data_IF_767318776781
#
_entry.id   IF_767318776781
#
_cell.length_a   1.000
_cell.length_b   1.000
_cell.length_c   1.000
_cell.angle_alpha   90.00
_cell.angle_beta   90.00
_cell.angle_gamma   90.00
#
_symmetry.space_group_name_H-M   'P 1'
#
loop_
_entity.id
_entity.type
_entity.pdbx_description
1 polymer ?
#
# COMPACT_ATOMS: atom_id res chain seq x y z
N UNK A 1 -33.22 -25.67 -61.93
CA UNK A 1 -32.03 -24.55 -62.23
C UNK A 1 -31.52 -23.70 -61.19
N UNK A 2 -30.26 -24.49 -60.14
CA UNK A 2 -30.01 -23.83 -58.99
C UNK A 2 -28.81 -22.48 -58.93
N UNK A 3 -28.92 -21.71 -59.15
CA UNK A 3 -27.82 -20.56 -59.20
C UNK A 3 -27.18 -20.61 -57.83
N UNK A 4 -25.56 -21.34 -58.01
CA UNK A 4 -24.90 -21.17 -56.72
C UNK A 4 -24.51 -19.44 -56.57
N UNK A 5 -24.81 -18.28 -55.78
CA UNK A 5 -23.98 -17.18 -55.91
C UNK A 5 -22.78 -17.49 -54.53
N UNK A 6 -21.40 -17.78 -55.59
CA UNK A 6 -20.40 -17.58 -54.88
C UNK A 6 -20.27 -15.91 -53.92
N UNK A 7 -19.55 -15.55 -53.12
CA UNK A 7 -19.64 -14.94 -51.71
C UNK A 7 -18.13 -14.92 -51.72
N UNK A 8 -17.28 -14.10 -52.73
CA UNK A 8 -15.96 -13.81 -52.11
C UNK A 8 -15.84 -13.35 -50.63
N UNK A 9 -14.96 -14.23 -49.93
CA UNK A 9 -14.50 -13.89 -48.34
C UNK A 9 -13.31 -13.27 -49.06
N UNK A 10 -13.38 -11.89 -48.86
CA UNK A 10 -12.39 -10.45 -48.60
C UNK A 10 -11.46 -10.83 -47.41
N UNK A 11 -10.61 -11.55 -47.47
CA UNK A 11 -9.23 -11.84 -46.35
C UNK A 11 -8.77 -10.26 -46.38
N UNK A 12 -8.81 -9.42 -45.59
CA UNK A 12 -7.88 -8.11 -45.38
C UNK A 12 -6.70 -8.50 -44.66
N UNK A 13 -5.43 -9.09 -45.17
CA UNK A 13 -4.38 -8.76 -44.16
C UNK A 13 -4.01 -7.85 -43.34
N UNK A 14 -4.60 -7.19 -42.50
CA UNK A 14 -3.90 -5.67 -41.83
C UNK A 14 -2.40 -6.66 -41.69
N UNK A 15 -1.49 -6.02 -42.11
CA UNK A 15 -0.42 -5.42 -41.95
C UNK A 15 -0.18 -4.53 -40.99
N UNK A 16 0.46 -5.27 -39.34
CA UNK A 16 0.28 -4.77 -38.30
C UNK A 16 2.05 -4.21 -38.55
N UNK A 17 1.90 -2.73 -38.46
CA UNK A 17 3.38 -2.07 -38.67
C UNK A 17 4.07 -2.15 -37.49
N UNK A 18 4.73 -3.11 -36.73
CA UNK A 18 4.89 -2.82 -35.27
C UNK A 18 6.35 -1.54 -35.35
N UNK A 19 5.54 -0.27 -35.14
CA UNK A 19 6.94 0.55 -35.64
C UNK A 19 7.48 0.34 -34.01
N UNK A 20 8.85 -0.08 -34.06
CA UNK A 20 10.15 -0.24 -33.55
C UNK A 20 10.15 1.12 -32.95
N UNK A 21 9.50 1.92 -32.36
CA UNK A 21 10.24 2.99 -31.36
C UNK A 21 11.24 2.97 -30.28
N UNK A 22 11.90 3.18 -31.37
CA UNK A 22 13.62 2.95 -30.79
C UNK A 22 13.49 3.56 -29.22
N UNK A 23 13.81 3.29 -28.19
CA UNK A 23 12.84 3.57 -26.66
C UNK A 23 14.07 4.21 -26.27
N UNK A 24 14.32 5.16 -26.60
CA UNK A 24 15.94 6.56 -26.44
C UNK A 24 15.05 6.91 -24.72
N UNK A 25 15.87 6.71 -23.85
CA UNK A 25 15.57 7.27 -22.47
C UNK A 25 15.53 8.55 -22.51
N UNK A 26 14.86 8.71 -21.54
CA UNK A 26 14.69 10.36 -21.65
C UNK A 26 14.83 10.77 -20.39
N UNK A 27 15.74 12.04 -19.97
CA UNK A 27 15.56 12.26 -18.46
C UNK A 27 14.24 13.82 -18.22
N UNK A 28 13.89 13.71 -17.09
CA UNK A 28 12.42 13.82 -16.63
C UNK A 28 13.10 15.13 -15.06
N UNK A 29 12.65 16.38 -15.06
CA UNK A 29 12.87 16.88 -13.58
C UNK A 29 11.84 17.61 -13.51
N UNK A 30 10.73 17.31 -12.28
CA UNK A 30 9.64 17.67 -12.48
C UNK A 30 9.11 18.32 -10.74
N UNK A 31 8.64 19.64 -10.89
CA UNK A 31 8.55 20.47 -9.02
C UNK A 31 6.88 19.89 -9.40
N UNK A 32 7.19 19.77 -8.07
CA UNK A 32 5.53 19.71 -7.31
C UNK A 32 5.47 20.52 -6.17
N UNK A 33 4.95 21.88 -5.61
CA UNK A 33 4.35 22.65 -7.15
C UNK A 33 5.55 23.60 -7.44
N UNK A 34 4.56 24.08 -8.79
CA UNK A 34 5.83 24.70 -9.47
C UNK A 34 6.27 25.91 -9.47
N UNK A 35 5.42 26.26 -7.96
CA UNK A 35 5.78 27.85 -7.17
C UNK A 35 5.26 27.60 -5.87
N UNK A 36 6.69 27.89 -5.32
CA UNK A 36 6.70 28.32 -3.91
C UNK A 36 5.93 29.72 -2.93
N UNK A 37 5.07 29.00 -2.42
CA UNK A 37 4.49 30.68 -1.26
C UNK A 37 4.72 30.23 -0.10
N UNK A 38 5.68 30.93 0.51
CA UNK A 38 6.50 30.53 1.74
C UNK A 38 6.07 30.10 3.11
N UNK A 39 4.62 30.42 3.13
CA UNK A 39 3.08 30.57 4.16
C UNK A 39 2.47 29.55 4.23
N UNK A 40 2.13 29.25 2.22
CA UNK A 40 1.27 28.42 2.11
C UNK A 40 1.54 26.96 1.76
N UNK A 41 2.75 27.21 1.21
CA UNK A 41 3.68 25.36 0.66
C UNK A 41 4.33 24.85 2.02
N UNK A 42 3.46 23.69 2.17
CA UNK A 42 3.78 22.70 2.94
C UNK A 42 4.48 21.80 3.05
N UNK A 43 4.85 21.48 1.39
CA UNK A 43 5.58 20.81 0.89
C UNK A 43 6.25 21.09 -0.91
N UNK A 44 7.11 20.90 -0.81
CA UNK A 44 7.63 21.30 -2.11
C UNK A 44 8.58 19.71 -2.59
N UNK A 45 8.26 19.17 -3.55
CA UNK A 45 9.07 17.91 -4.24
C UNK A 45 9.75 18.34 -5.21
N UNK A 46 10.94 18.08 -5.95
CA UNK A 46 11.28 18.04 -6.67
C UNK A 46 12.12 16.74 -7.05
N UNK A 47 11.28 15.91 -8.28
CA UNK A 47 11.29 14.54 -8.67
C UNK A 47 12.47 14.87 -10.19
N UNK A 48 13.80 13.88 -10.29
CA UNK A 48 14.45 13.67 -11.47
C UNK A 48 14.41 12.09 -11.57
N UNK A 49 13.82 11.62 -12.82
CA UNK A 49 13.83 10.55 -13.24
C UNK A 49 13.84 10.13 -14.82
N UNK A 50 14.54 8.80 -14.78
CA UNK A 50 15.26 8.40 -16.39
C UNK A 50 13.97 7.71 -16.51
N UNK A 51 13.24 8.45 -17.68
CA UNK A 51 11.83 7.20 -18.55
C UNK A 51 12.97 6.87 -19.31
N UNK A 52 12.14 5.13 -19.37
CA UNK A 52 12.56 4.25 -20.29
C UNK A 52 11.63 3.31 -20.50
N UNK A 53 10.80 3.59 -21.12
CA UNK A 53 9.15 2.70 -22.30
C UNK A 53 10.22 1.41 -22.09
N UNK A 54 11.43 0.94 -22.47
CA UNK A 54 11.74 -0.45 -22.74
C UNK A 54 11.93 -0.41 -21.51
N UNK A 55 12.23 -0.27 -20.30
CA UNK A 55 12.55 -0.42 -19.04
C UNK A 55 10.93 -1.24 -18.10
N UNK A 56 11.47 -2.41 -18.38
CA UNK A 56 10.50 -3.43 -17.24
C UNK A 56 11.23 -3.51 -15.99
N UNK A 57 10.95 -2.85 -15.22
CA UNK A 57 11.72 -2.98 -13.42
C UNK A 57 11.58 -4.76 -13.54
N UNK A 58 12.47 -5.05 -13.30
CA UNK A 58 12.55 -6.40 -12.72
C UNK A 58 12.32 -6.71 -10.90
N UNK A 59 10.87 -6.84 -11.23
CA UNK A 59 9.88 -6.76 -9.68
C UNK A 59 10.29 -8.21 -9.20
N UNK A 60 11.12 -7.94 -8.02
CA UNK A 60 11.28 -9.12 -7.61
C UNK A 60 10.04 -9.45 -7.34
N UNK A 61 9.59 -10.47 -7.42
CA UNK A 61 7.87 -10.60 -6.89
C UNK A 61 7.96 -11.09 -5.73
N UNK A 62 7.57 -9.63 -4.82
CA UNK A 62 8.09 -10.01 -3.33
C UNK A 62 6.19 -9.49 -3.17
N UNK A 63 5.62 -10.62 -2.67
CA UNK A 63 3.88 -10.58 -2.24
C UNK A 63 3.56 -9.74 -1.30
N UNK A 64 3.61 -8.76 -1.40
CA UNK A 64 3.36 -7.84 -0.36
C UNK A 64 1.80 -7.77 -0.50
N UNK A 65 1.43 -8.13 1.08
CA UNK A 65 -0.05 -8.26 1.37
C UNK A 65 -0.47 -6.75 1.33
N UNK A 66 -1.22 -6.31 0.82
CA UNK A 66 -2.05 -5.08 0.53
C UNK A 66 -2.44 -5.06 1.98
N UNK A 67 -1.73 -3.90 2.65
CA UNK A 67 -2.45 -3.20 4.01
C UNK A 67 -3.03 -2.44 3.63
N UNK A 68 -4.75 -2.33 3.29
CA UNK A 68 -5.77 -0.97 3.36
C UNK A 68 -4.93 0.37 4.07
N UNK A 69 -4.73 1.05 3.73
CA UNK A 69 -3.96 2.07 4.12
C UNK A 69 -5.40 3.28 3.76
N UNK A 70 -6.12 3.56 5.17
CA UNK A 70 -7.33 4.15 5.69
C UNK A 70 -6.46 5.87 5.12
N UNK A 71 -7.07 6.17 3.79
CA UNK A 71 -6.92 7.42 3.29
C UNK A 71 -7.08 8.42 4.71
N UNK A 72 -5.64 8.91 5.14
CA UNK A 72 -5.23 10.10 4.79
C UNK A 72 -5.67 11.81 4.08
N UNK A 73 -6.23 11.74 3.42
CA UNK A 73 -6.91 12.66 2.78
C UNK A 73 -6.88 13.88 3.60
N UNK A 74 -6.32 14.78 3.46
CA UNK A 74 -6.47 15.81 3.87
C UNK A 74 -7.54 16.88 3.42
N UNK A 75 -8.26 16.60 4.51
CA UNK A 75 -9.52 17.85 4.00
C UNK A 75 -9.78 19.18 3.36
N UNK A 76 -8.64 19.60 2.90
CA UNK A 76 -8.10 21.11 2.66
C UNK A 76 -7.93 20.99 1.03
N UNK A 77 -8.51 19.52 0.42
CA UNK A 77 -8.09 20.45 -1.45
C UNK A 77 -9.53 20.97 -1.82
N UNK A 78 -10.44 20.99 -1.04
CA UNK A 78 -11.82 21.49 -1.43
C UNK A 78 -11.82 22.91 -1.79
N UNK A 79 -10.82 23.92 -1.60
CA UNK A 79 -10.47 25.33 -1.34
C UNK A 79 -9.64 25.53 -2.52
N UNK A 80 -10.88 25.58 -4.10
CA UNK A 80 -10.84 25.86 -5.71
C UNK A 80 -9.78 27.18 -5.75
N UNK A 81 -8.03 26.80 -5.01
CA UNK A 81 -7.52 27.86 -5.49
C UNK A 81 -7.36 27.54 -6.94
N UNK A 82 -6.94 29.03 -7.66
CA UNK A 82 -7.38 28.81 -9.20
C UNK A 82 -5.70 27.64 -9.40
N UNK A 83 -6.13 26.71 -10.08
CA UNK A 83 -5.80 25.91 -10.88
C UNK A 83 -3.93 26.13 -11.64
N UNK A 84 -3.06 25.67 -10.66
CA UNK A 84 -1.38 26.17 -10.61
C UNK A 84 -1.18 26.65 -12.20
N UNK A 85 -1.22 27.50 -12.29
CA UNK A 85 -0.26 28.16 -13.59
C UNK A 85 0.82 26.77 -13.54
N UNK A 86 0.65 25.99 -14.79
CA UNK A 86 1.50 25.12 -15.28
C UNK A 86 2.73 25.67 -15.79
N UNK A 87 3.50 25.53 -14.53
CA UNK A 87 5.10 26.17 -14.59
C UNK A 87 5.50 25.98 -16.45
N UNK A 88 6.21 27.05 -16.77
CA UNK A 88 6.66 26.53 -18.16
C UNK A 88 7.87 26.16 -18.10
N UNK A 89 8.16 24.74 -18.55
CA UNK A 89 8.98 23.79 -18.52
C UNK A 89 9.81 23.94 -19.74
N UNK A 90 10.71 24.32 -19.87
CA UNK A 90 12.00 24.46 -20.62
C UNK A 90 13.07 23.46 -20.54
N UNK A 91 12.21 22.40 -21.23
CA UNK A 91 12.83 21.07 -21.63
C UNK A 91 13.90 21.42 -22.91
N UNK A 92 15.06 21.74 -22.70
CA UNK A 92 16.21 20.63 -23.51
C UNK A 92 16.34 19.57 -23.55
N UNK A 93 15.70 18.48 -24.11
CA UNK A 93 15.25 17.33 -23.95
C UNK A 93 16.48 16.45 -24.92
N UNK A 94 17.74 16.27 -24.60
CA UNK A 94 18.34 15.37 -25.07
C UNK A 94 17.47 13.83 -25.01
N UNK A 95 17.99 13.21 -26.14
CA UNK A 95 17.83 11.74 -26.24
C UNK A 95 19.10 10.83 -25.81
N UNK A 96 19.65 10.04 -25.48
CA UNK A 96 20.76 8.94 -24.93
C UNK A 96 19.90 7.27 -24.91
N UNK A 97 20.78 6.57 -25.41
CA UNK A 97 20.33 5.34 -25.40
C UNK A 97 20.88 4.69 -24.80
N UNK A 98 20.31 3.90 -23.22
CA UNK A 98 20.62 4.23 -21.91
C UNK A 98 20.64 2.32 -21.74
N UNK A 99 21.72 1.91 -21.69
CA UNK A 99 21.50 0.49 -21.04
C UNK A 99 21.82 0.43 -19.16
N UNK A 100 22.44 1.43 -18.71
CA UNK A 100 22.93 1.33 -17.20
C UNK A 100 23.17 2.70 -16.82
N UNK A 101 21.78 3.13 -16.01
CA UNK A 101 22.06 4.42 -15.18
C UNK A 101 23.17 4.18 -14.15
N UNK A 102 24.24 5.19 -14.00
CA UNK A 102 25.40 5.01 -13.14
C UNK A 102 25.10 6.32 -12.07
N UNK A 103 24.63 7.00 -12.39
CA UNK A 103 24.04 7.78 -10.96
C UNK A 103 23.40 9.17 -11.29
N UNK A 104 22.43 9.55 -10.61
CA UNK A 104 21.53 10.73 -10.80
C UNK A 104 22.13 12.05 -9.91
N UNK A 105 22.61 13.37 -9.85
CA UNK A 105 22.89 14.69 -9.41
C UNK A 105 21.95 15.66 -9.66
N UNK A 106 21.29 16.32 -8.45
CA UNK A 106 20.21 17.45 -8.61
C UNK A 106 21.51 18.65 -7.92
N UNK A 107 21.66 19.63 -8.68
CA UNK A 107 22.19 20.53 -8.69
C UNK A 107 21.39 22.21 -8.61
N UNK A 108 21.45 23.42 -7.71
CA UNK A 108 20.51 24.61 -7.69
C UNK A 108 21.85 25.37 -8.12
N UNK A 109 21.21 26.62 -9.04
CA UNK A 109 22.14 27.50 -9.40
C UNK A 109 22.17 28.60 -7.81
N UNK A 110 23.14 28.91 -7.32
CA UNK A 110 23.06 30.04 -6.44
C UNK A 110 23.03 31.72 -7.50
N UNK A 111 22.20 32.10 -6.51
CA UNK A 111 22.27 33.74 -7.11
C UNK A 111 23.26 34.24 -6.89
N UNK A 112 24.17 34.14 -5.62
CA UNK A 112 25.18 34.96 -5.29
C UNK A 112 26.20 34.78 -6.30
N UNK A 113 26.07 33.51 -6.16
CA UNK A 113 27.86 33.44 -6.54
C UNK A 113 27.95 32.86 -8.45
N UNK A 114 26.86 32.83 -8.91
CA UNK A 114 26.42 31.94 -10.11
C UNK A 114 27.17 30.93 -10.35
N UNK A 115 27.43 30.01 -9.50
CA UNK A 115 27.83 28.61 -9.67
C UNK A 115 26.30 27.60 -8.80
N UNK A 116 26.49 26.74 -9.79
CA UNK A 116 26.10 25.40 -9.65
C UNK A 116 26.29 24.49 -8.24
N UNK A 117 25.71 24.36 -7.49
CA UNK A 117 25.57 23.55 -5.88
C UNK A 117 24.57 22.15 -6.00
N UNK A 118 25.82 21.14 -5.98
CA UNK A 118 24.99 20.00 -5.55
C UNK A 118 23.85 20.03 -4.47
N UNK A 119 22.85 19.61 -4.42
CA UNK A 119 22.00 19.06 -3.51
C UNK A 119 22.42 18.07 -2.43
N UNK A 120 22.04 17.13 -3.69
CA UNK A 120 22.03 15.45 -3.82
C UNK A 120 22.38 14.51 -4.81
N UNK A 121 22.65 13.49 -4.85
CA UNK A 121 22.62 12.19 -5.74
C UNK A 121 22.78 11.13 -5.49
N UNK A 122 22.62 10.15 -6.20
CA UNK A 122 22.38 8.90 -6.07
C UNK A 122 23.23 8.18 -7.10
N UNK A 123 24.09 6.97 -6.47
CA UNK A 123 24.86 6.19 -7.53
C UNK A 123 24.64 5.30 -7.72
N UNK A 124 24.78 3.53 -8.66
CA UNK A 124 24.82 2.80 -8.47
C UNK A 124 24.31 1.54 -7.43
N UNK A 125 24.75 1.70 -6.25
CA UNK A 125 25.10 0.54 -5.13
C UNK A 125 25.12 1.37 -3.98
N UNK A 126 24.75 2.74 -3.99
CA UNK A 126 24.96 3.41 -2.54
C UNK A 126 23.06 4.19 -2.19
N UNK A 127 22.76 4.09 -1.07
CA UNK A 127 22.09 5.61 -0.70
C UNK A 127 22.02 6.92 -0.90
N UNK A 128 20.93 7.49 -1.52
CA UNK A 128 21.87 8.79 -1.71
C UNK A 128 21.94 9.58 -0.51
N UNK A 129 23.03 10.46 -1.01
CA UNK A 129 23.84 11.54 -0.42
C UNK A 129 23.14 12.60 -0.74
N UNK A 130 23.19 13.46 0.60
CA UNK A 130 23.10 14.71 0.54
C UNK A 130 24.49 15.88 1.16
N UNK A 131 24.00 16.29 0.69
CA UNK A 131 25.65 17.80 0.62
C UNK A 131 25.33 18.79 1.72
N UNK A 132 26.50 18.94 2.51
CA UNK A 132 26.53 19.36 4.09
C UNK A 132 25.50 20.52 4.18
N UNK A 133 25.12 21.06 3.37
CA UNK A 133 24.43 22.68 3.70
C UNK A 133 22.93 22.43 3.59
N UNK A 134 22.09 20.99 3.76
CA UNK A 134 21.04 20.51 2.85
C UNK A 134 20.44 19.26 3.94
N UNK A 135 21.29 19.03 4.71
CA UNK A 135 21.33 17.93 5.73
C UNK A 135 19.63 17.88 6.47
N UNK A 136 19.45 19.25 6.90
CA UNK A 136 18.39 19.59 7.77
C UNK A 136 17.34 20.32 7.46
N UNK A 137 17.35 20.00 6.19
CA UNK A 137 16.16 21.09 5.11
C UNK A 137 15.82 20.15 3.62
N UNK A 138 16.30 19.18 3.24
CA UNK A 138 16.11 18.20 2.78
C UNK A 138 16.23 16.75 2.75
N UNK A 139 15.01 16.21 2.73
CA UNK A 139 14.43 14.54 2.67
C UNK A 139 14.80 14.05 1.42
N UNK A 140 15.71 13.48 1.20
CA UNK A 140 15.94 12.84 -0.02
C UNK A 140 15.77 11.02 -0.55
N UNK A 141 15.52 10.89 -1.46
CA UNK A 141 15.34 9.09 -1.92
C UNK A 141 14.92 9.04 -3.02
N UNK A 142 16.10 8.01 -3.74
CA UNK A 142 16.52 7.70 -4.77
C UNK A 142 16.70 6.22 -4.64
N UNK A 143 16.79 5.96 -6.51
CA UNK A 143 17.60 4.83 -6.90
C UNK A 143 17.88 4.91 -7.75
N UNK A 144 19.22 4.37 -8.39
CA UNK A 144 19.73 4.28 -9.94
C UNK A 144 19.55 2.66 -10.40
N UNK A 145 18.93 1.70 -9.80
CA UNK A 145 18.65 0.90 -10.69
C UNK A 145 17.57 0.21 -10.63
N UNK A 146 15.98 1.20 -9.91
CA UNK A 146 14.91 1.21 -10.19
C UNK A 146 14.24 2.67 -9.37
N UNK A 147 12.69 2.43 -9.83
CA UNK A 147 12.00 3.18 -9.77
C UNK A 147 10.57 2.77 -8.97
N UNK A 148 10.00 2.74 -7.99
CA UNK A 148 8.45 2.61 -7.41
C UNK A 148 7.73 3.02 -8.80
N UNK A 149 8.01 4.09 -9.69
CA UNK A 149 7.16 4.40 -11.03
C UNK A 149 7.15 3.41 -12.11
N UNK A 150 6.19 2.74 -12.58
CA UNK A 150 6.09 2.25 -14.00
C UNK A 150 7.29 2.98 -15.11
N UNK A 151 7.80 2.56 -15.52
CA UNK A 151 8.57 3.14 -17.23
C UNK A 151 9.77 4.13 -16.29
N UNK A 152 9.97 4.16 -15.39
CA UNK A 152 11.55 4.81 -14.25
C UNK A 152 12.77 3.65 -14.50
N UNK A 153 13.50 4.10 -14.94
CA UNK A 153 14.96 3.14 -15.26
C UNK A 153 15.36 3.58 -13.43
N UNK A 154 15.66 4.96 -13.25
CA UNK A 154 15.97 5.21 -11.81
C UNK A 154 15.85 6.55 -11.62
N UNK A 155 15.73 7.14 -10.07
CA UNK A 155 15.22 8.61 -9.81
C UNK A 155 15.91 8.84 -8.79
N UNK A 156 15.71 10.23 -8.41
CA UNK A 156 15.96 10.87 -7.08
C UNK A 156 14.91 12.22 -7.21
N UNK A 157 14.63 11.61 -5.81
CA UNK A 157 13.23 12.80 -5.36
C UNK A 157 13.67 13.26 -3.78
N UNK A 158 13.45 14.93 -3.89
CA UNK A 158 14.21 15.79 -2.96
C UNK A 158 12.42 16.55 -2.50
N UNK A 159 12.81 16.33 -0.93
CA UNK A 159 11.61 16.88 -0.35
C UNK A 159 12.08 17.80 0.64
N UNK A 160 11.28 19.30 0.06
CA UNK A 160 11.30 20.23 1.37
C UNK A 160 9.89 20.10 2.10
N UNK A 161 10.16 20.11 3.67
CA UNK A 161 9.32 21.03 4.90
C UNK A 161 9.06 22.58 4.70
N UNK A 162 7.97 22.83 4.58
CA UNK A 162 7.93 24.17 4.70
C UNK A 162 8.63 25.48 3.85
N UNK A 163 8.87 24.91 2.53
CA UNK A 163 10.12 25.51 1.68
C UNK A 163 9.53 26.95 1.80
N UNK A 164 10.85 28.11 2.07
CA UNK A 164 10.89 29.36 2.19
C UNK A 164 11.38 29.79 0.63
N UNK A 165 11.16 31.00 0.06
CA UNK A 165 11.61 32.03 -0.70
C UNK A 165 12.87 31.98 -1.72
N UNK A 166 13.97 31.79 -0.76
CA UNK A 166 15.05 31.17 -0.44
C UNK A 166 15.68 29.80 -1.10
N UNK A 167 14.58 28.35 -1.07
CA UNK A 167 14.44 27.75 -1.42
C UNK A 167 14.16 27.48 -2.80
N UNK A 168 13.17 28.51 -3.85
CA UNK A 168 12.96 28.31 -4.87
C UNK A 168 14.51 28.62 -5.78
N UNK A 169 14.17 28.75 -7.15
CA UNK A 169 15.50 29.10 -8.16
C UNK A 169 15.56 27.99 -8.98
N UNK A 170 16.82 28.13 -10.08
CA UNK A 170 16.86 26.89 -11.45
C UNK A 170 17.50 25.58 -10.40
N UNK A 171 16.86 24.74 -10.86
CA UNK A 171 17.15 23.61 -10.47
C UNK A 171 17.66 22.85 -11.68
N UNK A 172 18.64 21.58 -11.74
CA UNK A 172 19.49 21.07 -12.93
C UNK A 172 19.42 19.89 -11.98
N UNK A 173 18.97 18.67 -12.82
CA UNK A 173 19.78 17.23 -12.55
C UNK A 173 20.28 16.18 -13.58
N UNK A 174 21.59 15.97 -13.55
CA UNK A 174 22.16 15.43 -14.67
C UNK A 174 22.16 13.95 -14.27
N UNK A 175 21.61 13.15 -15.06
CA UNK A 175 22.08 11.88 -15.09
C UNK A 175 23.25 11.02 -15.74
N UNK A 176 23.86 10.40 -15.23
CA UNK A 176 25.52 9.54 -15.52
C UNK A 176 24.51 8.37 -16.41
N UNK A 177 25.02 7.76 -17.24
CA UNK A 177 24.94 6.06 -18.00
C UNK A 177 25.35 5.27 -18.73
N UNK A 178 25.96 4.75 -18.84
CA UNK A 178 26.66 4.18 -20.39
C UNK A 178 25.30 3.15 -21.24
N UNK A 179 25.76 3.76 -22.56
CA UNK A 179 24.79 3.54 -23.54
C UNK A 179 25.45 1.36 -23.86
N UNK A 180 24.84 1.24 -24.99
CA UNK A 180 24.93 -0.03 -25.40
C UNK A 180 26.18 -0.51 -25.56
N UNK A 181 26.86 0.06 -26.29
CA UNK A 181 28.62 -0.07 -26.31
C UNK A 181 29.52 0.17 -25.28
N UNK A 182 29.16 0.68 -24.33
CA UNK A 182 29.30 1.46 -22.64
C UNK A 182 30.54 2.26 -22.54
N UNK A 183 29.91 3.01 -23.40
CA UNK A 183 30.32 4.34 -23.58
C UNK A 183 29.72 5.28 -22.46
N UNK A 184 30.31 6.15 -22.01
CA UNK A 184 30.03 7.01 -20.85
C UNK A 184 28.95 8.12 -21.84
N UNK A 185 27.66 8.60 -21.23
CA UNK A 185 26.42 9.78 -21.77
C UNK A 185 26.02 9.87 -20.94
N UNK A 186 25.92 11.86 -20.61
CA UNK A 186 25.39 12.36 -19.74
C UNK A 186 24.10 12.99 -20.47
N UNK A 187 23.01 13.14 -19.73
CA UNK A 187 21.60 13.85 -20.18
C UNK A 187 21.68 14.79 -18.89
N UNK A 188 20.99 16.22 -19.41
CA UNK A 188 20.57 17.43 -18.56
C UNK A 188 19.05 17.77 -18.52
N UNK A 189 18.28 17.83 -17.36
CA UNK A 189 16.82 18.67 -17.48
C UNK A 189 17.10 19.82 -16.42
N UNK A 190 16.56 21.08 -17.00
CA UNK A 190 16.57 21.70 -16.24
C UNK A 190 14.82 22.19 -15.72
N UNK A 191 14.79 22.85 -14.41
CA UNK A 191 13.45 23.21 -14.36
C UNK A 191 13.97 24.22 -13.16
N UNK A 192 12.45 25.98 -13.39
CA UNK A 192 13.02 26.72 -12.59
C UNK A 192 11.89 27.25 -11.50
N UNK A 193 11.83 27.18 -10.58
CA UNK A 193 11.07 26.96 -9.20
C UNK A 193 10.80 28.75 -8.73
N UNK A 194 9.39 29.23 -9.61
CA UNK A 194 9.43 30.68 -8.52
C UNK A 194 8.95 30.88 -7.34
N UNK A 195 9.25 31.74 -6.69
CA UNK A 195 8.77 32.19 -5.83
C UNK A 195 7.38 33.46 -5.69
N UNK A 196 6.49 33.57 -5.02
CA UNK A 196 5.77 34.40 -4.51
C UNK A 196 5.83 35.29 -3.26
N UNK A 197 6.24 36.49 -3.47
CA UNK A 197 5.55 37.43 -2.48
C UNK A 197 4.65 37.14 -1.70
N UNK A 198 4.40 36.82 -0.32
CA UNK A 198 3.04 36.54 0.22
C UNK A 198 3.03 38.30 0.92
N UNK A 199 1.94 38.48 0.45
CA UNK A 199 1.00 39.83 1.27
C UNK A 199 0.42 39.51 2.85
N UNK A 200 0.17 40.95 3.76
CA UNK A 200 -0.67 40.97 4.17
C UNK A 200 -2.21 40.47 4.47
N UNK A 201 -3.11 40.12 2.97
CA UNK A 201 -4.14 39.84 3.03
C UNK A 201 -3.96 38.34 2.93
N UNK A 202 -3.10 37.75 2.52
CA UNK A 202 -2.94 36.40 1.94
C UNK A 202 -3.05 35.93 3.68
N UNK A 203 -1.87 36.50 4.45
CA UNK A 203 -1.65 36.18 5.53
C UNK A 203 -2.82 36.01 6.78
N UNK A 204 -3.79 36.85 6.51
CA UNK A 204 -4.81 36.90 7.38
C UNK A 204 -5.98 35.73 6.86
N UNK A 205 -5.76 35.79 5.20
CA UNK A 205 -6.59 34.68 5.20
C UNK A 205 -6.39 33.11 5.43
N UNK A 206 -4.68 33.01 4.91
CA UNK A 206 -4.48 31.54 5.75
C UNK A 206 -4.66 31.50 7.53
N UNK A 207 -4.28 32.54 8.29
CA UNK A 207 -4.72 32.80 9.63
C UNK A 207 -6.36 32.34 9.87
N UNK A 208 -7.43 33.05 8.91
CA UNK A 208 -8.64 32.32 9.09
C UNK A 208 -9.20 31.14 9.04
N UNK A 209 -8.51 30.91 7.66
CA UNK A 209 -8.77 29.05 7.57
C UNK A 209 -7.91 27.85 8.55
N UNK A 210 -6.90 28.52 9.12
CA UNK A 210 -6.27 27.98 10.47
C UNK A 210 -7.00 27.80 11.17
N UNK A 211 -7.92 28.87 11.70
CA UNK A 211 -8.38 29.25 12.88
C UNK A 211 -9.38 27.98 12.18
N UNK A 212 -10.49 28.17 11.88
CA UNK A 212 -11.70 27.16 10.75
C UNK A 212 -11.15 25.79 10.87
N UNK A 213 -10.12 25.31 10.74
CA UNK A 213 -9.79 23.94 10.44
C UNK A 213 -9.05 23.46 11.83
N UNK A 214 -9.15 24.27 13.01
CA UNK A 214 -8.74 24.05 14.12
C UNK A 214 -10.04 23.90 15.13
N UNK A 215 -10.95 24.53 14.76
CA UNK A 215 -12.00 24.79 15.39
C UNK A 215 -12.59 23.58 15.00
N UNK A 216 -13.11 22.86 13.26
CA UNK A 216 -13.29 22.06 12.97
C UNK A 216 -12.82 20.55 13.70
N UNK A 217 -11.58 20.50 13.78
CA UNK A 217 -10.66 19.03 14.54
C UNK A 217 -10.91 19.22 15.96
N UNK A 218 -11.22 19.83 16.31
CA UNK A 218 -11.60 20.36 17.70
C UNK A 218 -13.15 19.67 17.73
N UNK A 219 -14.07 19.73 16.79
CA UNK A 219 -15.21 19.15 17.22
C UNK A 219 -15.55 17.75 16.56
N UNK A 220 -14.48 17.34 15.22
CA UNK A 220 -14.11 15.78 15.58
C UNK A 220 -14.02 15.12 16.49
N UNK A 221 -12.92 16.18 17.49
CA UNK A 221 -12.31 15.44 18.26
C UNK A 221 -13.03 14.71 19.65
N UNK A 222 -14.22 15.84 19.98
CA UNK A 222 -15.03 15.73 20.77
C UNK A 222 -16.09 14.73 20.33
N UNK A 223 -16.47 14.51 19.20
CA UNK A 223 -17.69 13.88 18.56
C UNK A 223 -16.78 12.50 18.86
N UNK A 224 -15.43 12.22 18.47
CA UNK A 224 -15.38 11.01 18.69
C UNK A 224 -14.64 10.69 19.76
N UNK A 225 -14.20 11.22 20.56
CA UNK A 225 -14.27 11.19 22.19
C UNK A 225 -15.98 10.53 22.99
N UNK A 226 -17.26 11.29 22.28
CA UNK A 226 -18.40 10.41 22.54
C UNK A 226 -18.60 9.19 22.32
N UNK A 227 -18.26 8.83 21.26
CA UNK A 227 -18.54 8.08 20.45
C UNK A 227 -17.63 6.25 21.24
N UNK A 228 -16.14 6.94 21.48
CA UNK A 228 -15.45 6.14 21.95
C UNK A 228 -15.56 5.96 23.66
N UNK A 229 -16.62 6.75 24.53
CA UNK A 229 -17.00 6.47 25.65
C UNK A 229 -18.21 5.78 25.34
N UNK A 230 -19.11 5.65 24.30
CA UNK A 230 -20.54 5.04 24.26
C UNK A 230 -20.00 3.54 23.76
N UNK A 231 -19.07 3.40 23.03
CA UNK A 231 -18.20 1.91 22.66
C UNK A 231 -17.49 1.39 24.09
N UNK A 232 -16.97 2.28 24.99
CA UNK A 232 -16.07 1.65 26.25
C UNK A 232 -17.25 1.27 27.25
N UNK A 233 -18.99 1.81 27.47
CA UNK A 233 -20.11 1.41 28.00
C UNK A 233 -20.22 0.27 27.46
N UNK A 234 -20.75 0.13 26.09
CA UNK A 234 -21.44 -1.20 25.23
C UNK A 234 -19.99 -2.09 25.83
N UNK A 235 -18.92 -1.89 25.88
CA UNK A 235 -18.00 -3.37 25.73
C UNK A 235 -18.19 -3.79 27.53
N UNK A 236 -18.40 -2.69 28.29
CA UNK A 236 -18.37 -2.98 29.85
C UNK A 236 -19.83 -3.94 30.12
N UNK A 237 -20.97 -3.12 29.13
CA UNK A 237 -21.54 -4.06 29.18
C UNK A 237 -22.31 -5.67 28.88
N UNK A 238 -21.50 -5.54 27.80
CA UNK A 238 -20.77 -6.94 27.19
C UNK A 238 -20.04 -7.81 28.02
N UNK A 239 -18.98 -7.28 29.05
CA UNK A 239 -18.22 -7.33 29.47
C UNK A 239 -19.07 -8.17 31.04
N UNK A 240 -19.98 -7.47 31.29
CA UNK A 240 -20.64 -8.15 32.85
C UNK A 240 -21.91 -9.32 32.51
N UNK A 241 -22.50 -8.68 30.62
CA UNK A 241 -23.00 -10.40 30.85
C UNK A 241 -22.26 -11.39 30.54
N UNK A 242 -20.83 -11.11 30.18
CA UNK A 242 -20.16 -12.50 29.74
C UNK A 242 -20.01 -13.13 31.35
N UNK A 243 -19.76 -12.29 31.92
CA UNK A 243 -19.03 -12.62 33.59
C UNK A 243 -20.89 -13.20 34.21
N UNK A 244 -21.66 -12.96 33.88
CA UNK A 244 -22.79 -13.63 34.38
C UNK A 244 -22.91 -14.97 33.72
N UNK A 245 -22.59 -15.08 32.47
CA UNK A 245 -22.46 -16.13 31.33
C UNK A 245 -21.92 -17.49 31.50
N UNK A 246 -20.34 -16.84 31.99
CA UNK A 246 -19.45 -17.52 32.68
C UNK A 246 -19.88 -18.20 34.26
N UNK A 247 -20.65 -17.44 34.45
CA UNK A 247 -20.75 -18.30 36.35
C UNK A 247 -22.12 -19.06 35.66
N UNK A 248 -23.22 -19.32 34.49
CA UNK A 248 -23.18 -20.54 34.11
C UNK A 248 -22.52 -21.92 34.20
N UNK A 249 -22.37 -22.24 33.88
CA UNK A 249 -21.44 -24.06 34.44
C UNK A 249 -21.12 -24.12 33.17
N UNK A 250 -20.22 -23.21 32.07
CA UNK A 250 -19.86 -23.90 31.19
C UNK A 250 -18.72 -24.83 30.96
N UNK A 251 -18.62 -25.80 29.86
CA UNK A 251 -17.66 -26.82 30.56
C UNK A 251 -17.09 -27.57 28.89
N UNK A 252 -16.02 -27.57 29.27
CA UNK A 252 -15.28 -27.75 27.21
C UNK A 252 -14.05 -29.27 28.24
N UNK A 253 -14.35 -30.00 26.70
CA UNK A 253 -13.57 -31.52 26.83
C UNK A 253 -13.48 -31.76 25.12
N UNK A 254 -13.04 -32.94 25.49
CA UNK A 254 -12.55 -33.94 23.97
C UNK A 254 -12.94 -35.21 24.42
N UNK A 255 -13.43 -35.63 23.56
CA UNK A 255 -14.23 -37.14 23.43
C UNK A 255 -13.44 -38.06 21.96
N UNK A 256 -13.31 -39.10 22.30
CA UNK A 256 -12.77 -40.01 21.34
C UNK A 256 -13.89 -40.42 20.65
N UNK A 257 -13.78 -41.04 19.49
CA UNK A 257 -14.67 -41.58 18.23
C UNK A 257 -14.90 -42.66 19.08
N UNK A 258 -16.35 -42.79 19.63
CA UNK A 258 -16.75 -44.17 20.30
C UNK A 258 -18.28 -44.13 20.99
N UNK A 259 -18.80 -44.66 21.57
CA UNK A 259 -19.94 -44.56 22.03
C UNK A 259 -19.52 -44.18 24.06
N UNK A 260 -19.26 -43.36 24.38
CA UNK A 260 -18.94 -42.68 25.76
C UNK A 260 -19.66 -41.29 26.43
N UNK A 261 -20.02 -42.46 27.49
CA UNK A 261 -20.11 -41.44 28.81
C UNK A 261 -19.31 -39.68 28.81
N UNK A 262 -19.43 -39.20 28.92
CA UNK A 262 -19.03 -37.90 29.11
C UNK A 262 -19.78 -37.29 30.48
N UNK A 263 -18.90 -37.53 31.69
CA UNK A 263 -19.63 -36.67 32.92
C UNK A 263 -19.10 -35.08 33.23
N UNK A 264 -20.41 -34.55 33.24
CA UNK A 264 -19.80 -33.06 33.90
C UNK A 264 -19.66 -33.28 35.39
N UNK A 265 -18.82 -32.65 35.96
CA UNK A 265 -17.68 -31.91 37.23
C UNK A 265 -17.63 -30.54 37.47
N UNK A 266 -18.33 -29.93 37.90
CA UNK A 266 -19.62 -30.01 38.61
C UNK A 266 -20.90 -30.36 37.74
N UNK A 267 -21.79 -31.17 38.47
CA UNK A 267 -23.28 -31.54 37.38
C UNK A 267 -24.10 -30.18 37.41
N UNK A 268 -24.68 -29.89 35.71
CA UNK A 268 -25.26 -28.37 35.50
C UNK A 268 -27.13 -28.51 36.83
N UNK A 269 -27.15 -27.60 36.46
CA UNK A 269 -28.39 -27.13 37.37
C UNK A 269 -29.64 -27.55 36.47
N UNK A 270 -29.36 -26.99 35.27
CA UNK A 270 -30.94 -27.79 34.39
C UNK A 270 -29.67 -28.51 33.42
N UNK A 271 -30.33 -29.38 32.40
CA UNK A 271 -30.07 -29.90 31.06
C UNK A 271 -29.19 -29.25 30.14
N UNK A 272 -27.68 -29.28 30.20
CA UNK A 272 -26.95 -28.41 29.21
C UNK A 272 -27.60 -28.61 27.76
N UNK A 273 -27.29 -27.52 27.05
CA UNK A 273 -27.24 -27.76 25.40
C UNK A 273 -25.36 -28.26 25.14
N UNK A 274 -25.22 -29.44 24.30
CA UNK A 274 -23.81 -29.73 24.30
C UNK A 274 -23.79 -29.48 22.16
N UNK A 275 -22.52 -29.15 22.46
CA UNK A 275 -21.99 -29.03 20.89
C UNK A 275 -20.92 -29.55 20.80
N UNK A 276 -20.53 -30.29 19.82
CA UNK A 276 -19.33 -31.09 19.56
C UNK A 276 -19.06 -30.51 18.39
N UNK A 277 -17.57 -30.91 17.67
CA UNK A 277 -17.23 -30.23 16.81
C UNK A 277 -15.45 -31.08 16.47
N UNK A 278 -15.00 -31.89 15.16
CA UNK A 278 -14.31 -32.39 14.87
C UNK A 278 -12.63 -31.75 15.28
N UNK A 279 -12.24 -32.27 15.93
CA UNK A 279 -10.83 -31.50 16.54
C UNK A 279 -9.52 -31.97 15.55
N UNK A 280 -9.61 -33.47 16.29
CA UNK A 280 -8.50 -34.13 14.86
C UNK A 280 -8.76 -35.61 14.61
N UNK A 281 -8.56 -35.93 13.42
CA UNK A 281 -8.74 -37.10 12.69
C UNK A 281 -7.35 -37.63 11.97
N UNK A 282 -7.31 -39.16 12.74
CA UNK A 282 -6.56 -39.81 11.76
C UNK A 282 -6.67 -40.87 11.08
N UNK A 283 -6.63 -40.83 9.70
CA UNK A 283 -6.88 -41.92 8.95
C UNK A 283 -5.48 -42.60 8.17
N UNK A 284 -5.68 -43.65 8.27
CA UNK A 284 -3.80 -44.43 7.28
C UNK A 284 -4.92 -44.81 6.20
N UNK A 285 -4.25 -43.97 4.89
CA UNK A 285 -5.15 -43.97 3.31
C UNK A 285 -3.86 -45.15 3.18
N UNK A 286 -4.34 -46.42 3.11
CA UNK A 286 -3.36 -47.08 1.85
C UNK A 286 -3.49 -47.07 0.61
N UNK A 287 -2.59 -46.24 0.45
CA UNK A 287 -2.14 -46.07 -1.40
C UNK A 287 -2.09 -47.53 -2.12
N UNK A 288 -3.18 -48.28 -2.31
CA UNK A 288 -2.89 -49.51 -3.64
C UNK A 288 -4.27 -49.25 -4.17
N UNK A 289 -4.18 -48.21 -5.80
CA UNK A 289 -4.70 -49.15 -6.75
C UNK A 289 -5.74 -47.73 -6.49
N UNK A 290 -6.60 -46.91 -7.38
CA UNK A 290 -7.07 -45.63 -8.14
C UNK A 290 -8.55 -45.58 -7.24
N UNK A 291 -8.78 -46.35 -6.80
CA UNK A 291 -10.37 -46.22 -6.16
C UNK A 291 -10.02 -44.91 -5.22
N UNK A 292 -11.45 -44.02 -5.63
CA UNK A 292 -12.00 -42.94 -4.83
C UNK A 292 -12.80 -43.41 -3.43
N UNK A 293 -12.05 -43.30 -2.11
CA UNK A 293 -12.45 -43.62 -0.85
C UNK A 293 -13.30 -42.62 -0.36
N UNK A 294 -14.86 -42.37 -0.10
CA UNK A 294 -15.27 -41.62 0.23
C UNK A 294 -15.33 -41.66 1.86
N UNK A 295 -14.62 -40.37 2.87
CA UNK A 295 -14.32 -40.21 4.11
C UNK A 295 -15.82 -40.23 4.47
N UNK A 296 -16.67 -41.14 5.15
CA UNK A 296 -17.58 -40.64 5.88
C UNK A 296 -17.49 -40.97 7.54
N UNK A 297 -17.68 -40.13 8.45
CA UNK A 297 -17.74 -39.96 10.02
C UNK A 297 -19.10 -38.78 10.40
N UNK A 298 -19.85 -39.50 11.16
CA UNK A 298 -20.68 -38.77 11.85
C UNK A 298 -20.35 -39.03 13.15
N UNK A 299 -20.61 -38.00 14.39
CA UNK A 299 -20.89 -37.94 15.61
C UNK A 299 -21.89 -37.26 16.00
N UNK A 300 -23.15 -37.88 16.88
CA UNK A 300 -24.20 -37.63 18.17
C UNK A 300 -24.36 -37.73 18.63
N UNK A 301 -25.31 -36.57 19.57
CA UNK A 301 -25.11 -36.44 21.27
C UNK A 301 -26.56 -37.45 21.29
N UNK A 302 -26.59 -38.68 22.06
CA UNK A 302 -27.57 -39.74 21.60
C UNK A 302 -28.52 -38.72 22.81
N UNK A 303 -28.58 -38.61 23.89
CA UNK A 303 -28.83 -37.82 25.62
C UNK A 303 -28.10 -37.10 26.09
N UNK A 304 -28.70 -36.20 26.83
CA UNK A 304 -28.37 -35.11 27.61
C UNK A 304 -28.76 -34.89 28.61
N UNK A 305 -28.02 -35.11 30.02
CA UNK A 305 -28.80 -34.90 31.16
C UNK A 305 -28.00 -33.75 32.06
N UNK A 306 -28.36 -33.70 33.24
CA UNK A 306 -27.81 -32.69 34.26
C UNK A 306 -26.20 -33.07 34.73
N UNK A 307 -25.64 -34.35 34.68
CA UNK A 307 -24.66 -35.16 34.88
C UNK A 307 -23.50 -35.34 34.37
N UNK A 308 -24.39 -35.60 32.98
CA UNK A 308 -23.46 -35.84 31.92
C UNK A 308 -23.88 -36.21 30.33
N UNK A 309 -23.83 -36.38 29.18
CA UNK A 309 -24.16 -36.62 27.99
C UNK A 309 -23.74 -37.84 27.52
N UNK A 310 -24.01 -38.55 26.34
CA UNK A 310 -23.95 -39.49 26.04
C UNK A 310 -23.67 -39.34 24.29
N UNK A 311 -22.65 -40.24 23.51
CA UNK A 311 -22.89 -39.45 22.36
C UNK A 311 -22.38 -40.86 21.38
N UNK A 312 -22.77 -40.95 20.30
CA UNK A 312 -22.52 -42.08 19.01
C UNK A 312 -21.37 -41.62 18.31
N UNK A 313 -20.19 -41.90 17.92
CA UNK A 313 -19.22 -41.98 16.57
C UNK A 313 -19.45 -43.02 15.67
N UNK A 314 -20.25 -42.95 14.45
CA UNK A 314 -19.56 -43.97 13.35
C UNK A 314 -18.95 -43.41 12.46
N UNK A 315 -18.00 -43.66 12.05
CA UNK A 315 -16.12 -43.78 11.73
C UNK A 315 -16.11 -45.35 10.75
N UNK A 316 -15.33 -45.29 9.50
CA UNK A 316 -14.73 -46.43 9.06
C UNK A 316 -13.12 -46.68 9.71
N UNK A 317 -12.88 -45.39 10.47
CA UNK A 317 -11.55 -45.21 10.58
C UNK A 317 -10.56 -45.57 12.28
N UNK A 318 -9.29 -45.41 12.06
CA UNK A 318 -8.93 -45.74 13.61
C UNK A 318 -8.80 -45.01 14.55
N UNK A 319 -9.16 -43.79 14.46
CA UNK A 319 -9.17 -42.19 15.38
C UNK A 319 -10.12 -41.48 14.81
N UNK A 320 -10.56 -40.66 15.57
CA UNK A 320 -11.00 -39.12 15.80
C UNK A 320 -11.35 -38.84 16.66
N UNK A 321 -11.00 -37.84 17.37
CA UNK A 321 -11.47 -36.91 18.73
C UNK A 321 -12.16 -35.25 18.59
N UNK A 322 -13.28 -35.33 19.02
CA UNK A 322 -14.09 -34.31 19.03
C UNK A 322 -13.68 -33.49 20.29
N UNK A 323 -14.31 -32.23 20.30
CA UNK A 323 -13.78 -30.83 21.30
C UNK A 323 -15.25 -31.15 21.44
N UNK A 324 -15.98 -30.89 22.79
CA UNK A 324 -16.92 -30.61 22.95
C UNK A 324 -16.98 -29.33 24.04
N UNK A 325 -18.55 -28.40 23.77
CA UNK A 325 -18.93 -27.45 24.38
C UNK A 325 -20.38 -27.64 25.20
N UNK A 326 -20.38 -27.58 26.50
CA UNK A 326 -21.77 -27.90 26.89
C UNK A 326 -22.10 -26.89 27.94
N UNK A 327 -23.23 -26.07 27.63
CA UNK A 327 -23.36 -24.61 29.11
C UNK A 327 -25.50 -24.91 29.07
N UNK A 328 -25.45 -24.50 30.53
CA UNK A 328 -27.22 -24.56 30.84
C UNK A 328 -27.43 -22.77 30.12
N UNK A 329 -28.70 -23.07 29.88
CA UNK A 329 -29.58 -21.55 29.00
C UNK A 329 -30.15 -21.32 29.89
#
# INVERSE_FOLDING_TARGET
>A
MWMYLAVPVLIMCTAVTVQESNGSSQLKLESSPGVIHPIFTKKFHLHCSVQNKNWRAKVKETTVKEVESTSDQPLWNDVDLKSPQEAKITMSQEKADFSQLLSLVVTKLDPDTDTNVTIASVTGCDDPVIEKAFLDLVEVEGSSEGSPRDGEQGYLTLTWDRPVGGDAGSFTCEAYALNKEKHPVSLYASVDVETVETTIPDLVEYVLLTDKYIFDLKSKIADFSEKMKSVTLENKQISDKMKILKKGSVQTGTVACGTDKVTFSPAFNSTPTVFTSLNTFSATLYSHNSYSMSMSMSMSVISVTKSNFVTSCSSNYNSAIFSWIAFDV
#
